data_IF_803975024760
#
_entry.id   IF_803975024760
#
_cell.length_a   1.000
_cell.length_b   1.000
_cell.length_c   1.000
_cell.angle_alpha   90.00
_cell.angle_beta   90.00
_cell.angle_gamma   90.00
#
_symmetry.space_group_name_H-M   'P 1'
#
loop_
_entity.id
_entity.type
_entity.pdbx_description
1 polymer ?
#
# COMPACT_ATOMS: atom_id res chain seq x y z
N UNK A 1 26.51 16.22 -4.39
CA UNK A 1 25.30 15.79 -3.69
C UNK A 1 24.28 15.24 -4.96
N UNK A 2 23.78 14.10 -5.18
CA UNK A 2 23.13 13.81 -5.71
C UNK A 2 21.30 13.65 -5.13
N UNK A 3 20.49 14.88 -5.61
CA UNK A 3 19.40 14.94 -4.92
C UNK A 3 18.47 13.52 -4.77
N UNK A 4 18.37 12.93 -3.39
CA UNK A 4 17.22 11.90 -3.14
C UNK A 4 15.97 12.38 -4.10
N UNK A 5 15.96 11.70 -5.01
CA UNK A 5 15.09 11.79 -5.66
C UNK A 5 13.89 11.11 -4.79
N UNK A 6 12.84 11.35 -4.01
CA UNK A 6 11.65 10.70 -3.58
C UNK A 6 11.34 9.69 -4.30
N UNK A 7 10.91 8.71 -3.84
CA UNK A 7 10.23 7.36 -4.33
C UNK A 7 8.56 6.70 -4.11
N UNK A 8 7.46 6.98 -4.92
CA UNK A 8 7.94 6.63 -6.03
C UNK A 8 8.00 8.22 -6.23
N UNK A 9 8.13 8.56 -7.40
CA UNK A 9 8.57 9.99 -8.37
C UNK A 9 7.44 10.68 -8.32
N UNK A 10 7.60 11.78 -8.15
CA UNK A 10 6.86 13.06 -8.65
C UNK A 10 5.67 12.91 -9.67
N UNK A 11 6.66 11.99 -10.55
CA UNK A 11 6.22 12.07 -12.15
C UNK A 11 4.68 11.24 -12.05
N UNK A 12 5.46 9.94 -10.94
CA UNK A 12 4.06 8.77 -10.85
C UNK A 12 2.80 9.69 -9.84
N UNK A 13 3.26 9.87 -8.83
CA UNK A 13 1.78 10.94 -8.46
C UNK A 13 1.21 11.84 -9.53
N UNK A 14 1.53 12.32 -10.39
CA UNK A 14 0.90 13.17 -11.42
C UNK A 14 0.07 12.36 -12.37
N UNK A 15 0.40 11.02 -12.36
CA UNK A 15 -0.37 10.02 -13.38
C UNK A 15 -2.08 10.13 -13.12
N UNK A 16 -2.73 10.44 -14.41
CA UNK A 16 -4.40 10.44 -14.45
C UNK A 16 -4.45 9.28 -13.45
N UNK A 17 -6.01 9.22 -12.90
CA UNK A 17 -6.06 8.05 -11.51
C UNK A 17 -6.44 6.70 -12.54
N UNK A 18 -6.46 6.96 -13.37
CA UNK A 18 -7.19 5.11 -14.08
C UNK A 18 -5.86 4.76 -13.89
N UNK A 19 -4.49 5.38 -14.92
CA UNK A 19 -3.36 4.86 -15.50
C UNK A 19 -2.59 4.35 -13.60
N UNK A 20 -3.02 4.97 -12.84
CA UNK A 20 -2.35 5.21 -11.14
C UNK A 20 -2.71 3.56 -10.89
N UNK A 21 -4.58 3.87 -10.66
CA UNK A 21 -5.09 2.16 -10.57
C UNK A 21 -4.79 1.46 -11.24
N UNK A 22 -4.77 0.96 -12.62
CA UNK A 22 -4.13 -0.08 -13.38
C UNK A 22 -2.74 -0.43 -12.70
N UNK A 23 -1.76 0.20 -12.33
CA UNK A 23 -0.49 -0.08 -11.71
C UNK A 23 -0.95 -0.49 -10.57
N UNK A 24 -1.65 -0.01 -9.98
CA UNK A 24 -1.84 -0.58 -8.33
C UNK A 24 -2.35 -1.58 -8.36
N UNK A 25 -2.94 -2.14 -9.21
CA UNK A 25 -3.88 -3.11 -9.30
C UNK A 25 -2.92 -4.62 -9.55
N UNK A 26 -2.06 -3.95 -10.22
CA UNK A 26 -1.01 -5.25 -11.33
C UNK A 26 0.07 -5.21 -10.23
N UNK A 27 0.20 -4.37 -9.13
CA UNK A 27 1.56 -4.56 -7.95
C UNK A 27 1.11 -5.32 -7.15
N UNK A 28 -0.50 -5.16 -7.04
CA UNK A 28 -1.18 -6.24 -6.19
C UNK A 28 -1.19 -7.31 -6.52
N UNK A 29 -1.50 -7.73 -7.56
CA UNK A 29 -1.97 -9.03 -8.23
C UNK A 29 -0.24 -9.78 -8.10
N UNK A 30 0.98 -9.18 -9.14
CA UNK A 30 2.15 -9.38 -8.70
C UNK A 30 3.18 -9.98 -8.03
N UNK A 31 2.45 -9.04 -6.86
CA UNK A 31 3.11 -9.11 -5.54
C UNK A 31 2.38 -10.44 -4.19
N UNK A 32 1.21 -10.12 -4.22
CA UNK A 32 0.67 -10.89 -3.61
C UNK A 32 0.68 -12.76 -4.10
N UNK A 33 0.95 -13.11 -5.58
CA UNK A 33 1.07 -14.06 -6.10
C UNK A 33 2.37 -14.65 -5.87
N UNK A 34 3.36 -14.12 -5.70
CA UNK A 34 4.83 -14.73 -5.94
C UNK A 34 5.51 -14.07 -4.61
N UNK A 35 6.30 -14.21 -4.32
CA UNK A 35 7.62 -13.75 -3.33
C UNK A 35 8.21 -12.76 -4.43
N UNK A 36 8.68 -11.78 -3.51
CA UNK A 36 9.25 -10.48 -4.37
C UNK A 36 10.65 -10.70 -5.28
N UNK A 37 11.34 -11.89 -4.64
CA UNK A 37 12.71 -11.93 -5.55
C UNK A 37 12.34 -12.93 -6.95
N UNK A 38 11.09 -13.30 -6.97
CA UNK A 38 10.56 -13.60 -8.16
C UNK A 38 9.64 -13.14 -9.03
N UNK A 39 9.52 -11.86 -8.41
CA UNK A 39 8.62 -10.65 -9.44
C UNK A 39 9.47 -10.26 -10.72
N UNK A 40 8.94 -10.04 -11.56
CA UNK A 40 9.67 -9.34 -12.90
C UNK A 40 9.05 -8.01 -13.01
N UNK A 41 10.04 -7.14 -13.61
CA UNK A 41 9.26 -6.12 -13.95
C UNK A 41 8.87 -5.86 -15.21
N UNK A 42 9.53 -6.78 -15.99
CA UNK A 42 8.91 -6.93 -17.16
C UNK A 42 8.04 -7.70 -17.18
N UNK A 43 7.19 -8.50 -16.18
CA UNK A 43 5.97 -8.79 -16.21
C UNK A 43 5.03 -7.49 -15.71
N UNK A 44 5.26 -6.86 -14.52
CA UNK A 44 4.85 -5.85 -14.16
C UNK A 44 4.36 -4.53 -15.26
N UNK A 45 5.20 -4.55 -16.44
CA UNK A 45 5.22 -3.44 -17.31
C UNK A 45 4.49 -3.84 -18.19
N UNK A 46 4.46 -5.06 -18.62
CA UNK A 46 3.17 -5.37 -19.82
C UNK A 46 2.22 -5.60 -19.71
N UNK A 47 1.58 -6.13 -18.16
CA UNK A 47 0.41 -6.41 -17.33
C UNK A 47 -0.15 -4.84 -17.28
N UNK A 48 0.58 -4.18 -16.79
CA UNK A 48 0.30 -2.43 -16.56
C UNK A 48 0.37 -1.53 -17.90
N UNK A 49 1.16 -1.96 -18.87
CA UNK A 49 0.67 -1.22 -20.19
C UNK A 49 1.98 -0.74 -20.13
N UNK A 50 2.58 0.07 -19.52
CA UNK A 50 3.66 0.91 -19.38
C UNK A 50 5.47 0.41 -20.09
N UNK A 51 6.24 1.24 -20.55
CA UNK A 51 7.52 1.29 -20.82
C UNK A 51 8.30 0.91 -19.58
N UNK A 52 9.25 -0.04 -19.85
CA UNK A 52 10.17 -0.09 -18.70
C UNK A 52 11.07 1.02 -18.35
N UNK A 53 11.32 1.85 -19.37
CA UNK A 53 11.58 2.99 -19.08
C UNK A 53 10.77 4.14 -18.22
N UNK A 54 9.46 4.22 -18.95
CA UNK A 54 8.00 4.63 -17.28
C UNK A 54 8.33 4.28 -16.17
N UNK A 55 8.70 2.69 -16.17
CA UNK A 55 8.67 1.90 -14.80
C UNK A 55 9.80 2.43 -14.23
N UNK A 56 10.87 2.91 -14.73
CA UNK A 56 12.06 3.53 -14.17
C UNK A 56 12.61 4.83 -13.99
N UNK A 57 10.98 5.16 -14.38
CA UNK A 57 10.86 6.85 -14.14
C UNK A 57 9.88 6.84 -12.69
N UNK A 58 9.55 5.80 -12.52
CA UNK A 58 8.64 5.98 -11.47
C UNK A 58 9.38 5.08 -10.30
N UNK A 59 9.94 4.44 -10.08
CA UNK A 59 10.66 3.59 -9.29
C UNK A 59 12.07 3.00 -9.44
N UNK A 60 13.46 3.59 -9.03
CA UNK A 60 14.16 2.63 -9.45
C UNK A 60 14.60 1.23 -9.32
N UNK A 61 13.80 0.60 -8.46
CA UNK A 61 14.36 -0.79 -8.59
C UNK A 61 12.84 -1.24 -8.58
N UNK A 62 12.64 -3.11 -8.09
CA UNK A 62 11.90 -3.54 -8.10
C UNK A 62 10.92 -3.42 -6.57
N UNK A 63 12.09 -2.94 -5.47
CA UNK A 63 12.07 -2.94 -4.01
C UNK A 63 11.15 -1.90 -3.99
N UNK A 64 11.50 -0.80 -4.62
CA UNK A 64 10.95 0.95 -4.10
C UNK A 64 9.78 0.91 -4.88
N UNK A 65 8.72 -0.43 -5.49
CA UNK A 65 7.70 -0.69 -6.09
C UNK A 65 6.93 -1.29 -4.91
N UNK A 66 7.65 -2.16 -4.24
CA UNK A 66 6.95 -2.69 -3.08
C UNK A 66 7.00 -2.21 -2.33
N UNK A 67 7.66 -1.36 -1.40
CA UNK A 67 7.70 -0.55 -0.68
C UNK A 67 6.45 0.73 -0.75
N UNK A 68 6.22 1.36 -1.74
CA UNK A 68 5.42 2.23 -2.15
C UNK A 68 4.01 1.43 -2.04
N UNK A 69 3.49 0.10 -2.71
CA UNK A 69 2.79 -0.88 -2.69
C UNK A 69 2.44 -1.04 -1.35
N UNK A 70 2.72 -1.73 -0.30
CA UNK A 70 2.81 -1.96 1.08
C UNK A 70 2.05 -0.25 1.90
N UNK A 71 2.92 0.69 1.76
CA UNK A 71 2.65 1.74 2.24
C UNK A 71 1.25 2.42 1.42
N UNK A 72 1.10 1.93 0.40
CA UNK A 72 -0.18 2.67 -0.38
C UNK A 72 -1.33 1.31 0.57
N UNK A 73 -1.03 0.50 0.17
CA UNK A 73 -2.21 -0.77 1.13
C UNK A 73 -2.48 -0.64 2.60
N UNK A 74 -1.42 0.09 2.87
CA UNK A 74 -1.28 0.36 4.60
C UNK A 74 -2.01 1.61 5.06
N UNK A 75 -1.97 2.64 4.26
CA UNK A 75 -2.53 3.67 4.34
C UNK A 75 -4.26 4.15 4.03
N UNK A 76 -4.77 2.48 2.82
CA UNK A 76 -6.16 2.16 3.02
C UNK A 76 -6.61 1.79 3.75
N UNK A 77 -5.84 0.42 4.13
CA UNK A 77 -6.66 0.00 5.92
C UNK A 77 -6.73 1.17 6.80
N UNK A 78 -5.79 1.82 7.17
CA UNK A 78 -6.02 2.82 8.18
C UNK A 78 -7.30 3.47 7.86
N UNK A 79 -7.21 4.19 6.52
CA UNK A 79 -8.33 5.06 5.95
C UNK A 79 -9.52 4.21 6.58
N UNK A 80 -9.51 3.17 6.17
CA UNK A 80 -11.05 1.92 6.54
C UNK A 80 -11.27 1.96 7.24
N UNK A 81 -10.25 1.88 8.42
CA UNK A 81 -9.95 1.56 10.20
C UNK A 81 -10.80 3.00 10.63
N UNK A 82 -10.32 4.04 10.28
CA UNK A 82 -10.72 5.35 10.70
C UNK A 82 -11.99 5.69 10.40
N UNK A 83 -12.42 4.91 9.40
CA UNK A 83 -14.07 5.18 8.79
C UNK A 83 -14.58 4.53 9.91
N UNK A 84 -14.40 3.63 9.97
CA UNK A 84 -15.63 2.59 11.08
C UNK A 84 -15.30 3.01 12.57
N UNK A 85 -14.28 3.64 12.79
CA UNK A 85 -14.07 4.63 14.58
C UNK A 85 -14.57 5.79 14.16
N UNK A 86 -14.87 6.49 13.24
CA UNK A 86 -15.48 8.12 13.23
C UNK A 86 -16.95 7.48 13.23
N UNK A 87 -17.53 6.25 12.70
CA UNK A 87 -19.03 6.47 12.53
C UNK A 87 -19.31 5.93 13.52
N UNK A 88 -18.76 5.04 14.87
CA UNK A 88 -18.63 4.60 16.00
C UNK A 88 -18.33 5.94 17.00
N UNK A 89 -18.25 7.10 16.51
CA UNK A 89 -18.38 8.30 17.45
C UNK A 89 -17.68 8.40 18.94
N UNK A 90 -18.39 7.70 19.77
CA UNK A 90 -18.37 7.39 21.12
C UNK A 90 -18.04 5.69 21.91
N UNK A 91 -17.83 4.89 20.66
CA UNK A 91 -17.49 3.60 21.24
C UNK A 91 -16.30 3.04 20.15
N UNK A 92 -15.24 3.44 20.28
CA UNK A 92 -14.00 3.12 19.61
C UNK A 92 -13.82 1.73 19.63
N UNK A 93 -13.89 0.87 20.68
CA UNK A 93 -14.05 -0.69 20.23
C UNK A 93 -14.98 -1.42 19.19
N UNK A 94 -16.18 -1.03 19.19
CA UNK A 94 -16.90 -1.23 18.40
C UNK A 94 -17.40 -0.61 16.94
N UNK A 95 -16.44 0.54 16.90
CA UNK A 95 -15.62 0.57 15.32
C UNK A 95 -14.68 -0.46 15.12
N UNK A 96 -13.55 -0.72 15.53
CA UNK A 96 -13.08 -1.70 15.39
C UNK A 96 -13.52 -3.42 15.18
N UNK A 97 -14.37 -3.72 15.99
CA UNK A 97 -15.36 -4.55 15.94
C UNK A 97 -16.23 -4.83 14.77
N UNK A 98 -16.80 -3.61 14.43
CA UNK A 98 -17.27 -3.86 12.78
C UNK A 98 -16.57 -3.63 11.37
N UNK A 99 -15.12 -3.20 11.80
CA UNK A 99 -14.13 -3.06 10.78
C UNK A 99 -13.94 -4.42 11.01
N UNK A 100 -13.67 -5.32 11.60
CA UNK A 100 -13.04 -6.89 11.81
C UNK A 100 -13.97 -7.80 11.01
N UNK A 101 -15.31 -7.55 11.16
CA UNK A 101 -16.63 -8.06 10.99
C UNK A 101 -16.54 -8.06 9.67
N UNK A 102 -16.47 -6.88 9.01
CA UNK A 102 -17.00 -6.70 7.44
C UNK A 102 -15.11 -7.04 6.69
N UNK A 103 -13.99 -6.83 7.45
CA UNK A 103 -12.97 -8.03 6.72
C UNK A 103 -13.59 -9.85 6.71
N UNK A 104 -13.82 -9.91 7.22
CA UNK A 104 -14.00 -11.46 7.63
C UNK A 104 -15.71 -11.62 6.43
N UNK A 105 -15.95 -11.00 5.74
CA UNK A 105 -16.71 -11.20 4.77
C UNK A 105 -16.09 -11.57 3.43
N UNK A 106 -14.55 -10.94 3.46
CA UNK A 106 -13.79 -11.02 1.84
C UNK A 106 -13.02 -12.13 2.11
N UNK A 107 -13.23 -12.37 0.45
CA UNK A 107 -12.21 -14.07 0.19
C UNK A 107 -11.00 -13.43 -0.32
N UNK A 108 -9.79 -14.61 -0.30
CA UNK A 108 -8.69 -14.18 -0.61
C UNK A 108 -8.16 -13.63 -2.33
N UNK A 109 -9.91 -13.79 -2.88
CA UNK A 109 -9.87 -13.18 -4.26
C UNK A 109 -9.77 -11.57 -4.36
N UNK A 110 -10.40 -11.08 -3.43
CA UNK A 110 -11.01 -9.72 -2.79
C UNK A 110 -8.99 -8.71 -2.66
N UNK A 111 -9.76 -7.62 -3.16
CA UNK A 111 -8.19 -6.76 -3.15
C UNK A 111 -8.09 -6.25 -1.73
N UNK A 112 -8.77 -6.42 -1.25
CA UNK A 112 -8.79 -5.45 0.24
C UNK A 112 -8.44 -6.68 1.12
N UNK A 113 -8.84 -8.18 1.30
CA UNK A 113 -8.21 -9.45 1.92
C UNK A 113 -6.61 -9.30 1.46
N UNK A 114 -6.21 -9.52 0.14
CA UNK A 114 -4.99 -9.16 -0.57
C UNK A 114 -3.77 -8.28 -0.01
N UNK A 115 -4.57 -7.46 0.01
CA UNK A 115 -3.90 -5.91 1.13
C UNK A 115 -3.48 -6.43 2.31
N UNK A 116 -4.81 -6.47 3.11
CA UNK A 116 -4.09 -7.11 4.77
C UNK A 116 -2.96 -8.10 4.82
N UNK A 117 -3.33 -9.20 3.72
CA UNK A 117 -2.12 -10.31 3.27
C UNK A 117 -0.97 -9.97 3.53
N UNK A 118 -0.90 -8.64 2.68
CA UNK A 118 0.72 -8.62 2.16
C UNK A 118 1.00 -7.77 3.34
N UNK A 119 0.52 -7.08 3.75
CA UNK A 119 0.79 -6.17 5.01
C UNK A 119 0.82 -6.70 6.30
N UNK A 120 0.11 -7.54 6.65
CA UNK A 120 0.79 -9.11 7.64
C UNK A 120 2.36 -9.47 7.56
N UNK A 121 2.75 -9.71 6.48
CA UNK A 121 3.49 -10.73 5.66
C UNK A 121 4.94 -9.66 5.64
N UNK A 122 4.78 -8.22 5.36
CA UNK A 122 5.54 -7.25 5.70
C UNK A 122 6.27 -6.64 6.43
N UNK A 123 7.03 -6.47 6.92
CA UNK A 123 7.51 -5.28 7.73
C UNK A 123 6.66 -4.09 8.18
N UNK A 124 5.64 -3.77 7.34
CA UNK A 124 4.95 -2.47 6.96
C UNK A 124 4.58 -1.71 8.49
N UNK A 125 4.09 -3.06 9.71
CA UNK A 125 3.64 -2.71 10.75
C UNK A 125 4.28 -2.60 12.03
N UNK A 126 5.86 -2.80 11.62
CA UNK A 126 6.81 -2.67 12.58
C UNK A 126 7.53 -1.51 12.29
N UNK A 127 7.93 -0.70 11.16
CA UNK A 127 8.44 0.56 10.49
C UNK A 127 7.27 1.57 11.35
N UNK A 128 7.44 1.19 12.55
CA UNK A 128 6.25 2.47 13.24
C UNK A 128 7.79 3.46 13.23
N UNK A 129 7.06 5.00 13.03
CA UNK A 129 7.93 6.43 12.97
C UNK A 129 8.19 6.60 14.60
N UNK A 130 9.29 7.11 15.09
CA UNK A 130 9.50 6.95 16.30
C UNK A 130 8.22 8.06 16.15
N UNK A 131 8.30 7.77 18.04
CA UNK A 131 6.72 8.62 17.95
C UNK A 131 7.38 10.22 18.83
N UNK A 132 7.00 11.04 17.53
CA UNK A 132 7.76 12.08 18.17
C UNK A 132 7.72 12.68 19.60
N UNK A 133 8.93 13.22 20.46
CA UNK A 133 9.13 13.49 21.41
C UNK A 133 7.85 14.51 22.22
N UNK A 134 7.65 15.09 21.56
CA UNK A 134 6.00 16.31 21.58
C UNK A 134 4.24 15.40 21.36
N UNK A 135 4.74 14.27 21.19
CA UNK A 135 2.97 13.97 20.96
C UNK A 135 2.14 13.79 21.88
N UNK A 136 1.33 14.16 21.57
CA UNK A 136 0.05 13.81 23.19
C UNK A 136 -0.11 12.98 23.83
N UNK A 137 0.25 11.59 22.69
CA UNK A 137 0.56 10.22 23.35
C UNK A 137 1.14 9.86 24.53
N UNK A 138 2.69 10.89 24.77
CA UNK A 138 3.72 10.46 25.06
C UNK A 138 3.35 10.85 26.50
N UNK A 139 2.21 12.23 26.61
CA UNK A 139 2.22 13.06 28.31
C UNK A 139 1.23 12.64 28.69
#
# INVERSE_FOLDING_TARGET
MMEENPLPSTTFFHLKQEKKEKIDAVLLEEFFSKHISQVKVSAIVEKSHISRGAFYKYFQNLEDAYDYAITNYSNQIHSAIFTFINRNKNDFFKGIEEYLAWCSQWSPEDDHWKMIHLCTQSNAWTKRDAIPDDSPMIR
#
